data_IF_589032411853
#
_entry.id   IF_589032411853
#
_cell.length_a   1.000
_cell.length_b   1.000
_cell.length_c   1.000
_cell.angle_alpha   90.00
_cell.angle_beta   90.00
_cell.angle_gamma   90.00
#
_symmetry.space_group_name_H-M   'P 1'
#
loop_
_entity.id
_entity.type
_entity.pdbx_description
1 polymer ?
#
# COMPACT_ATOMS: atom_id res chain seq x y z
N UNK A 1 29.95 -1.39 14.31
CA UNK A 1 30.61 0.13 14.03
C UNK A 1 31.76 0.29 13.02
N UNK A 2 31.31 0.19 12.00
CA UNK A 2 32.79 0.37 10.66
C UNK A 2 32.81 1.88 10.89
N UNK A 3 33.91 2.33 10.76
CA UNK A 3 34.56 3.39 10.95
C UNK A 3 35.07 3.85 9.45
N UNK A 4 34.01 4.89 8.43
CA UNK A 4 34.58 5.62 7.68
C UNK A 4 36.09 5.46 7.20
N UNK A 5 36.52 4.87 6.27
CA UNK A 5 37.81 5.26 5.81
C UNK A 5 37.75 6.59 4.43
N UNK A 6 38.08 7.76 4.89
CA UNK A 6 37.84 8.77 4.28
C UNK A 6 39.50 8.73 3.61
N UNK A 7 39.44 8.08 2.23
CA UNK A 7 39.76 8.33 1.65
C UNK A 7 40.30 9.97 0.72
N UNK A 8 41.36 10.75 0.82
CA UNK A 8 41.65 12.01 0.63
C UNK A 8 42.34 11.37 -0.65
N UNK A 9 40.99 11.64 -1.73
CA UNK A 9 42.04 11.67 -2.76
C UNK A 9 41.76 13.49 -3.80
N UNK A 10 43.37 13.76 -3.73
CA UNK A 10 43.34 15.25 -3.97
C UNK A 10 43.20 15.42 -5.39
N UNK A 11 43.20 14.46 -6.31
CA UNK A 11 42.84 14.84 -7.94
C UNK A 11 41.28 14.07 -8.07
N UNK A 12 40.24 14.34 -7.95
CA UNK A 12 39.28 13.78 -9.04
C UNK A 12 39.56 14.57 -10.25
N UNK A 13 39.47 13.99 -11.57
CA UNK A 13 39.06 14.50 -12.49
C UNK A 13 38.11 15.99 -12.56
N UNK A 14 38.27 16.93 -13.22
CA UNK A 14 37.10 17.86 -13.22
C UNK A 14 36.29 17.27 -14.33
N UNK A 15 34.88 17.77 -14.17
CA UNK A 15 33.72 17.12 -14.49
C UNK A 15 33.95 17.31 -16.15
N UNK A 16 34.46 18.00 -17.00
CA UNK A 16 34.79 18.32 -18.19
C UNK A 16 35.44 17.02 -18.59
N UNK A 17 35.96 16.66 -17.79
CA UNK A 17 37.32 15.60 -18.71
C UNK A 17 36.47 13.63 -18.24
N UNK A 18 35.43 13.71 -16.99
CA UNK A 18 34.47 12.82 -16.46
C UNK A 18 33.44 12.45 -17.91
N UNK A 19 32.59 13.48 -18.73
CA UNK A 19 32.01 12.56 -20.18
C UNK A 19 32.96 12.03 -20.62
N UNK A 20 33.97 12.71 -20.94
CA UNK A 20 34.92 12.53 -22.29
C UNK A 20 35.87 10.70 -21.92
N UNK A 21 35.75 10.61 -20.47
CA UNK A 21 36.18 9.04 -20.02
C UNK A 21 35.27 8.32 -19.98
N UNK A 22 33.71 9.04 -19.67
CA UNK A 22 32.91 7.34 -19.18
C UNK A 22 31.78 7.35 -20.45
N UNK A 23 32.60 7.21 -21.59
CA UNK A 23 31.69 6.87 -22.74
C UNK A 23 31.76 5.04 -22.92
N UNK A 24 32.46 4.38 -22.15
CA UNK A 24 32.00 2.95 -21.87
C UNK A 24 31.06 2.33 -20.62
N UNK A 25 30.69 1.92 -21.37
CA UNK A 25 29.36 1.42 -20.07
C UNK A 25 30.05 0.63 -18.56
N UNK A 26 31.10 0.00 -18.76
CA UNK A 26 32.17 -0.76 -17.73
C UNK A 26 32.65 0.49 -16.65
N UNK A 27 32.75 1.94 -17.30
CA UNK A 27 33.42 2.96 -16.94
C UNK A 27 32.48 3.79 -16.25
N UNK A 28 31.02 3.60 -16.65
CA UNK A 28 29.68 4.62 -15.92
C UNK A 28 29.14 3.87 -15.20
N UNK A 29 29.28 1.84 -15.24
CA UNK A 29 28.98 1.56 -13.84
C UNK A 29 30.14 1.88 -12.68
N UNK A 30 31.29 1.63 -13.41
CA UNK A 30 32.45 1.74 -11.81
C UNK A 30 32.25 3.28 -11.39
N UNK A 31 31.80 4.18 -11.89
CA UNK A 31 31.81 5.45 -11.41
C UNK A 31 30.30 5.89 -10.65
N UNK A 32 29.24 5.18 -11.12
CA UNK A 32 28.24 5.39 -10.17
C UNK A 32 28.38 4.05 -9.09
N UNK A 33 29.43 3.01 -9.40
CA UNK A 33 29.82 2.16 -8.12
C UNK A 33 30.36 3.05 -6.64
N UNK A 34 31.18 3.65 -7.42
CA UNK A 34 31.99 4.57 -6.55
C UNK A 34 31.67 5.65 -6.20
N UNK A 35 31.04 6.12 -6.31
CA UNK A 35 29.57 7.43 -5.76
C UNK A 35 28.91 6.69 -4.95
N UNK A 36 28.27 5.40 -4.92
CA UNK A 36 27.50 4.96 -3.83
C UNK A 36 28.09 4.35 -2.99
N UNK A 37 29.21 3.54 -3.20
CA UNK A 37 30.45 3.23 -2.05
C UNK A 37 30.69 4.14 -0.76
N UNK A 38 30.97 5.57 -1.51
CA UNK A 38 31.71 6.58 -0.88
C UNK A 38 30.97 7.35 -0.36
N UNK A 39 29.95 7.57 -0.58
CA UNK A 39 28.76 8.75 0.20
C UNK A 39 27.09 8.32 -0.50
N UNK A 40 26.89 7.10 -0.81
CA UNK A 40 25.33 6.58 -0.52
C UNK A 40 24.95 5.95 1.04
N UNK A 41 23.65 6.13 1.20
CA UNK A 41 23.53 5.16 1.95
C UNK A 41 21.87 4.43 1.23
N UNK A 42 21.44 3.62 2.33
CA UNK A 42 20.61 2.88 2.37
C UNK A 42 19.87 2.22 3.55
N UNK A 43 18.47 2.40 3.41
CA UNK A 43 17.88 2.17 4.58
C UNK A 43 17.49 0.86 4.43
N UNK A 44 16.56 0.17 5.71
CA UNK A 44 16.73 -1.45 6.26
C UNK A 44 15.02 -1.75 5.13
N UNK A 45 14.66 -2.44 4.15
CA UNK A 45 14.06 -2.77 3.11
C UNK A 45 12.73 -3.27 4.37
N UNK A 46 12.79 -3.70 5.43
CA UNK A 46 11.47 -3.63 6.19
C UNK A 46 10.86 -2.90 6.43
N UNK A 47 11.61 -1.49 6.61
CA UNK A 47 10.78 -0.43 7.20
C UNK A 47 10.57 0.53 5.73
N UNK A 48 11.29 1.60 5.38
CA UNK A 48 11.09 2.29 3.91
C UNK A 48 12.43 1.95 3.12
N UNK A 49 11.39 2.12 1.97
CA UNK A 49 12.25 2.14 0.58
C UNK A 49 13.26 3.44 0.33
N UNK A 50 14.48 3.56 0.93
CA UNK A 50 15.35 4.73 0.53
C UNK A 50 16.78 4.20 0.16
N UNK A 51 17.15 4.82 -0.41
CA UNK A 51 18.54 5.26 -0.91
C UNK A 51 18.63 6.35 -1.67
N UNK A 52 20.10 6.80 -0.92
CA UNK A 52 20.51 7.77 -1.37
C UNK A 52 21.97 8.08 -1.64
N UNK A 53 22.50 9.03 -2.77
CA UNK A 53 23.77 9.73 -2.67
C UNK A 53 23.59 10.95 -2.60
N UNK A 54 24.84 11.56 -1.48
CA UNK A 54 25.07 12.78 -1.36
C UNK A 54 26.45 13.83 -2.38
N UNK A 55 26.31 14.56 -3.14
CA UNK A 55 27.43 14.64 -3.63
C UNK A 55 27.89 15.92 -2.60
N UNK A 56 29.09 16.46 -3.15
CA UNK A 56 30.08 17.81 -2.86
C UNK A 56 29.04 18.55 -3.85
N UNK A 57 28.76 18.69 -4.60
CA UNK A 57 28.25 20.03 -5.41
C UNK A 57 26.98 19.19 -6.30
N UNK A 58 26.31 20.54 -6.65
CA UNK A 58 24.87 20.14 -7.66
C UNK A 58 25.23 19.46 -9.18
N UNK A 59 26.14 19.70 -9.26
CA UNK A 59 26.75 19.03 -10.93
C UNK A 59 27.18 17.55 -10.96
N UNK A 60 27.72 17.34 -9.91
CA UNK A 60 28.08 16.04 -9.89
C UNK A 60 27.00 15.48 -9.46
N UNK A 61 25.93 15.47 -9.15
CA UNK A 61 24.35 15.00 -8.34
C UNK A 61 23.74 15.05 -9.71
N UNK A 62 23.63 16.30 -10.54
CA UNK A 62 23.14 16.11 -12.15
C UNK A 62 23.35 15.33 -13.46
N UNK A 63 24.48 15.14 -13.10
CA UNK A 63 25.47 14.29 -13.66
C UNK A 63 25.40 12.39 -13.35
N UNK A 64 25.14 12.49 -12.18
CA UNK A 64 24.68 11.09 -11.64
C UNK A 64 23.50 10.95 -12.37
N UNK A 65 22.66 11.62 -12.08
CA UNK A 65 20.94 11.33 -12.05
C UNK A 65 20.78 10.77 -13.71
N UNK A 66 21.44 11.37 -14.53
CA UNK A 66 21.62 11.67 -16.48
C UNK A 66 22.10 10.05 -16.55
N UNK A 67 23.20 9.64 -15.70
CA UNK A 67 23.75 8.51 -15.85
C UNK A 67 22.63 7.29 -15.72
N UNK A 68 21.99 7.31 -14.46
CA UNK A 68 21.14 6.53 -13.90
C UNK A 68 19.50 6.38 -15.08
N UNK A 69 19.40 8.02 -15.37
CA UNK A 69 18.39 7.93 -16.49
C UNK A 69 18.36 6.64 -17.39
N UNK A 70 19.53 6.63 -18.20
CA UNK A 70 20.39 5.67 -19.57
C UNK A 70 20.42 4.22 -18.75
N UNK A 71 20.38 4.03 -17.75
CA UNK A 71 19.97 2.64 -17.15
C UNK A 71 18.82 2.37 -16.99
N UNK A 72 17.30 3.42 -17.47
CA UNK A 72 16.26 3.47 -17.09
C UNK A 72 15.88 3.04 -15.22
N UNK A 73 16.86 3.85 -14.70
CA UNK A 73 16.29 4.12 -12.90
C UNK A 73 15.77 5.26 -12.50
N UNK A 74 14.60 5.51 -11.99
CA UNK A 74 13.71 6.53 -11.76
C UNK A 74 14.52 7.22 -10.68
N UNK A 75 15.68 7.56 -10.26
CA UNK A 75 16.20 8.57 -9.86
C UNK A 75 15.61 9.98 -9.38
N UNK A 76 15.29 10.57 -8.87
CA UNK A 76 15.05 11.66 -8.34
C UNK A 76 16.44 12.51 -7.50
N UNK A 77 16.16 14.17 -8.01
CA UNK A 77 17.34 14.72 -7.24
C UNK A 77 17.00 16.03 -6.40
N UNK A 78 16.95 16.44 -4.86
CA UNK A 78 17.07 16.97 -4.01
C UNK A 78 18.39 18.03 -4.04
N UNK A 79 18.52 19.34 -4.82
CA UNK A 79 19.62 19.91 -4.43
C UNK A 79 20.91 19.42 -5.00
N UNK A 80 21.83 18.71 -4.11
CA UNK A 80 22.96 18.02 -4.35
C UNK A 80 22.98 16.09 -3.69
N UNK A 81 21.75 15.79 -3.11
CA UNK A 81 21.26 14.28 -3.52
C UNK A 81 20.06 13.52 -4.19
N UNK A 82 21.08 12.78 -4.65
CA UNK A 82 20.21 12.03 -5.20
C UNK A 82 19.56 10.66 -4.57
N UNK A 83 18.25 10.44 -4.95
CA UNK A 83 17.39 9.44 -3.94
C UNK A 83 16.61 8.55 -4.75
N UNK A 84 16.32 7.79 -4.41
CA UNK A 84 15.07 6.70 -4.93
C UNK A 84 14.83 6.39 -3.45
N UNK A 85 13.05 6.09 -4.03
CA UNK A 85 12.17 5.72 -3.03
C UNK A 85 11.45 4.67 -3.38
N UNK A 86 11.39 3.95 -4.67
CA UNK A 86 10.81 2.82 -4.93
C UNK A 86 11.96 1.49 -4.54
N UNK A 87 11.10 0.01 -4.66
CA UNK A 87 12.06 -0.85 -4.16
C UNK A 87 12.50 -1.43 -5.49
N UNK A 88 11.85 -1.54 -6.80
CA UNK A 88 12.61 -1.93 -7.84
C UNK A 88 13.56 -1.13 -8.11
N UNK A 89 13.39 0.42 -8.34
CA UNK A 89 14.27 1.38 -8.76
C UNK A 89 15.71 1.39 -7.83
N UNK A 90 15.60 0.66 -6.74
CA UNK A 90 16.54 0.54 -5.39
C UNK A 90 17.19 -1.09 -5.82
N UNK A 91 16.22 -1.94 -6.33
CA UNK A 91 16.68 -3.47 -6.79
C UNK A 91 17.47 -2.69 -7.88
N UNK A 92 16.85 -2.56 -8.78
CA UNK A 92 18.04 -2.27 -10.40
C UNK A 92 19.09 -1.77 -10.35
N UNK A 93 19.00 -0.35 -8.92
CA UNK A 93 20.51 0.33 -8.50
C UNK A 93 21.31 -0.25 -8.22
N UNK A 94 21.28 -1.32 -6.78
CA UNK A 94 21.73 -2.94 -6.24
C UNK A 94 22.55 -3.50 -7.40
N UNK A 95 21.66 -4.06 -8.59
CA UNK A 95 22.01 -4.82 -9.15
C UNK A 95 23.85 -3.90 -10.36
N UNK A 96 22.58 -2.93 -10.31
CA UNK A 96 23.93 -2.12 -11.55
C UNK A 96 25.46 -1.94 -11.12
N UNK A 97 25.24 -1.60 -9.39
CA UNK A 97 26.45 -1.78 -8.94
C UNK A 97 27.35 -3.01 -8.29
N UNK A 98 26.58 -4.21 -8.76
CA UNK A 98 27.27 -5.07 -9.09
C UNK A 98 27.32 -5.81 -7.36
N UNK A 99 26.03 -5.35 -6.45
CA UNK A 99 25.97 -6.24 -5.24
C UNK A 99 24.28 -7.31 -5.40
N UNK A 100 24.83 -8.40 -6.85
CA UNK A 100 23.80 -9.48 -6.72
C UNK A 100 23.34 -10.02 -5.65
N UNK A 101 24.09 -10.05 -4.39
CA UNK A 101 23.85 -10.96 -3.36
C UNK A 101 22.87 -10.44 -2.16
N UNK A 102 23.40 -8.86 -2.65
CA UNK A 102 22.42 -7.75 -1.59
C UNK A 102 21.11 -7.68 -2.42
N UNK A 103 20.70 -8.10 -3.69
CA UNK A 103 19.69 -7.74 -4.75
C UNK A 103 18.59 -9.12 -4.05
N UNK A 104 18.92 -10.34 -4.28
CA UNK A 104 18.68 -11.43 -3.78
C UNK A 104 18.10 -11.18 -2.39
N UNK A 105 18.37 -10.86 -1.54
CA UNK A 105 17.90 -10.37 0.24
C UNK A 105 17.15 -9.50 0.05
N UNK A 106 17.28 -8.28 -1.13
CA UNK A 106 16.37 -7.36 -0.71
C UNK A 106 15.48 -7.43 -1.45
N UNK A 107 15.07 -8.46 -2.50
CA UNK A 107 13.88 -8.75 -3.20
C UNK A 107 13.24 -10.37 -2.48
N UNK A 108 13.56 -10.46 -1.66
CA UNK A 108 12.85 -11.39 -0.12
C UNK A 108 12.29 -10.64 0.60
N UNK A 109 12.97 -9.64 0.99
CA UNK A 109 12.21 -8.69 1.75
C UNK A 109 10.95 -8.03 1.57
N UNK A 110 11.13 -7.74 0.11
CA UNK A 110 9.80 -6.76 -0.58
C UNK A 110 9.21 -8.39 -0.54
N UNK A 111 8.88 -9.17 -1.27
CA UNK A 111 8.18 -10.07 -1.39
C UNK A 111 7.06 -10.49 -0.18
N UNK A 112 8.50 -10.82 0.81
CA UNK A 112 7.34 -10.67 2.39
C UNK A 112 6.66 -9.63 2.76
N UNK A 113 7.13 -8.60 2.18
CA UNK A 113 6.41 -7.02 2.76
C UNK A 113 4.55 -7.25 2.10
N UNK A 114 5.08 -7.56 0.56
CA UNK A 114 3.96 -7.80 -0.08
C UNK A 114 2.86 -8.50 0.28
N UNK A 115 3.58 -9.67 0.86
CA UNK A 115 2.28 -10.37 0.66
C UNK A 115 1.85 -9.94 2.85
N UNK A 116 2.57 -9.69 3.21
CA UNK A 116 1.72 -9.44 4.34
C UNK A 116 0.92 -7.92 4.46
N UNK A 117 1.33 -7.30 3.63
CA UNK A 117 0.47 -5.94 3.28
C UNK A 117 -0.73 -6.37 2.19
N UNK A 118 -0.81 -7.50 1.31
CA UNK A 118 -2.09 -7.84 0.76
C UNK A 118 -2.91 -8.89 2.25
N UNK A 119 -2.12 -9.77 3.00
CA UNK A 119 -3.18 -10.21 4.05
C UNK A 119 -3.92 -9.52 5.12
N UNK A 120 -3.10 -8.21 5.54
CA UNK A 120 -3.14 -6.96 6.01
C UNK A 120 -5.03 -6.30 5.30
N UNK A 121 -4.28 -5.80 4.10
CA UNK A 121 -5.79 -5.34 3.28
C UNK A 121 -7.07 -6.25 3.00
N UNK A 122 -7.19 -7.66 2.82
CA UNK A 122 -8.18 -8.73 3.50
C UNK A 122 -8.43 -8.44 4.58
N UNK A 123 -7.76 -8.35 5.64
CA UNK A 123 -8.10 -8.66 6.51
C UNK A 123 -9.19 -7.52 7.41
N UNK A 124 -8.53 -6.13 6.66
CA UNK A 124 -9.11 -4.72 7.17
C UNK A 124 -10.42 -4.77 6.18
N UNK A 125 -10.48 -5.42 5.18
CA UNK A 125 -11.70 -5.44 4.44
C UNK A 125 -12.80 -6.11 4.75
N UNK A 126 -12.26 -7.35 5.22
CA UNK A 126 -13.40 -8.47 5.77
C UNK A 126 -13.72 -8.18 7.09
N UNK A 127 -13.23 -7.15 8.05
CA UNK A 127 -13.54 -6.38 9.33
C UNK A 127 -14.21 -5.58 9.08
N UNK A 128 -14.33 -4.54 8.08
CA UNK A 128 -14.49 -3.78 7.84
C UNK A 128 -16.32 -4.66 7.46
N UNK A 129 -16.39 -4.91 6.83
CA UNK A 129 -17.72 -5.25 5.64
C UNK A 129 -18.39 -6.16 7.13
N UNK A 130 -17.80 -6.60 7.96
CA UNK A 130 -18.67 -7.28 9.48
C UNK A 130 -18.99 -6.30 10.12
N UNK A 131 -17.99 -5.28 10.18
CA UNK A 131 -18.70 -4.55 11.28
C UNK A 131 -20.04 -3.97 10.98
N UNK A 132 -19.83 -3.42 9.39
CA UNK A 132 -21.30 -2.88 8.56
C UNK A 132 -22.24 -3.72 8.59
N UNK A 133 -22.75 -4.64 9.08
CA UNK A 133 -23.24 -5.96 8.81
C UNK A 133 -23.57 -5.96 10.02
N UNK A 134 -23.38 -6.22 11.23
CA UNK A 134 -23.64 -6.07 12.44
C UNK A 134 -24.27 -4.78 12.90
N UNK A 135 -23.80 -3.19 12.50
CA UNK A 135 -23.82 -2.42 12.64
C UNK A 135 -25.57 -2.02 12.15
N UNK A 136 -25.96 -2.56 11.00
CA UNK A 136 -26.84 -2.85 10.54
C UNK A 136 -27.84 -3.55 11.02
N UNK A 137 -27.54 -4.47 11.28
CA UNK A 137 -28.51 -5.74 11.80
C UNK A 137 -28.95 -5.25 13.50
N UNK A 138 -27.68 -4.25 14.15
CA UNK A 138 -28.57 -3.90 15.43
C UNK A 138 -29.17 -2.78 15.42
N UNK A 139 -28.87 -1.75 14.61
CA UNK A 139 -30.13 -0.78 14.17
C UNK A 139 -31.33 -1.48 13.87
N UNK A 140 -31.52 -2.54 13.11
CA UNK A 140 -33.11 -2.82 12.53
C UNK A 140 -33.17 -3.64 13.62
N UNK A 141 -32.66 -4.18 14.79
CA UNK A 141 -33.39 -5.01 15.64
C UNK A 141 -33.74 -3.68 17.05
N UNK A 142 -33.21 -2.68 16.64
CA UNK A 142 -33.66 -1.32 17.67
C UNK A 142 -34.77 -0.97 17.10
N UNK A 143 -34.55 -0.81 15.49
CA UNK A 143 -35.93 0.00 15.13
C UNK A 143 -37.37 -1.30 15.42
N UNK A 144 -37.09 -2.49 14.96
CA UNK A 144 -38.02 -3.40 14.99
C UNK A 144 -38.77 -3.16 16.84
N UNK A 145 -38.09 -3.48 17.86
CA UNK A 145 -37.95 -3.30 18.91
C UNK A 145 -39.28 -1.83 19.49
N UNK A 146 -38.63 -0.33 18.57
CA UNK A 146 -38.98 0.44 18.56
C UNK A 146 -40.92 0.31 18.31
N UNK A 147 -40.50 -0.06 17.16
CA UNK A 147 -42.24 -0.13 16.87
C UNK A 147 -42.83 -1.38 17.25
N UNK A 148 -42.49 -2.19 18.14
CA UNK A 148 -43.33 -3.01 18.49
C UNK A 148 -43.68 -2.61 20.27
N UNK A 149 -42.37 -1.59 20.88
CA UNK A 149 -43.22 -0.63 22.16
C UNK A 149 -44.09 0.13 21.83
N UNK A 150 -43.97 0.71 20.67
CA UNK A 150 -45.12 2.40 20.26
C UNK A 150 -46.51 1.56 19.58
N UNK A 151 -46.46 0.31 19.53
CA UNK A 151 -47.61 -0.39 19.24
C UNK A 151 -47.99 -0.34 17.05
N UNK A 152 -47.23 0.19 17.03
CA UNK A 152 -47.06 0.90 15.29
C UNK A 152 -46.77 -0.52 14.62
N UNK A 153 -45.84 -1.57 15.07
CA UNK A 153 -45.62 -3.04 14.05
C UNK A 153 -46.89 -3.84 13.85
N UNK A 154 -48.01 -3.57 14.49
CA UNK A 154 -49.46 -4.39 13.83
C UNK A 154 -49.94 -3.14 12.46
N UNK A 155 -48.97 -2.21 12.31
CA UNK A 155 -49.51 -1.52 11.13
C UNK A 155 -48.87 -2.04 10.00
N UNK A 156 -47.57 -2.89 10.26
CA UNK A 156 -46.96 -2.89 9.12
C UNK A 156 -47.82 -3.87 7.77
N UNK A 157 -47.73 -3.77 6.54
CA UNK A 157 -47.80 -4.76 5.69
C UNK A 157 -47.15 -6.05 6.25
N UNK A 158 -47.82 -7.41 5.69
CA UNK A 158 -47.27 -8.70 5.98
C UNK A 158 -45.97 -8.92 5.31
N UNK A 159 -45.68 -8.59 4.21
CA UNK A 159 -44.08 -8.79 3.85
C UNK A 159 -42.87 -8.11 4.67
N UNK A 160 -43.45 -7.04 5.22
CA UNK A 160 -42.46 -6.08 6.20
C UNK A 160 -42.45 -6.93 7.64
N UNK A 161 -43.85 -7.06 8.27
CA UNK A 161 -43.62 -7.83 9.33
C UNK A 161 -42.81 -9.56 9.53
N UNK A 162 -42.88 -10.05 8.38
CA UNK A 162 -42.09 -11.31 8.22
C UNK A 162 -40.76 -10.73 8.15
N UNK A 163 -39.96 -10.15 7.59
CA UNK A 163 -38.52 -9.80 7.27
C UNK A 163 -38.48 -9.30 8.63
N UNK A 164 -39.04 -8.67 9.57
CA UNK A 164 -38.76 -7.98 10.77
C UNK A 164 -38.76 -9.46 12.04
N UNK A 165 -39.56 -9.94 11.54
CA UNK A 165 -39.99 -11.25 12.38
C UNK A 165 -38.20 -12.43 12.24
N UNK A 166 -38.21 -12.64 11.14
CA UNK A 166 -36.64 -13.13 10.60
C UNK A 166 -35.54 -12.58 11.19
N UNK A 167 -35.46 -11.26 11.13
CA UNK A 167 -34.28 -10.43 11.77
C UNK A 167 -34.36 -10.58 13.33
N UNK A 168 -35.50 -10.94 14.31
CA UNK A 168 -35.56 -11.15 15.20
C UNK A 168 -35.40 -12.25 16.16
N UNK A 169 -35.33 -13.19 14.85
CA UNK A 169 -34.87 -14.91 15.52
C UNK A 169 -33.44 -15.60 14.63
N UNK A 170 -32.91 -14.22 13.51
CA UNK A 170 -31.64 -14.65 13.22
C UNK A 170 -31.35 -12.95 13.37
N UNK A 171 -30.68 -12.80 14.59
CA UNK A 171 -29.73 -11.44 14.77
C UNK A 171 -28.69 -11.39 14.05
N UNK A 172 -27.56 -12.55 13.75
CA UNK A 172 -26.29 -12.29 13.34
C UNK A 172 -26.52 -12.64 11.45
N UNK A 173 -27.93 -13.11 11.00
CA UNK A 173 -28.29 -13.31 9.41
C UNK A 173 -27.94 -11.72 8.79
N UNK A 174 -27.34 -12.52 7.45
CA UNK A 174 -26.88 -11.26 6.49
C UNK A 174 -28.04 -10.82 5.48
N UNK A 175 -28.32 -9.66 5.18
CA UNK A 175 -29.34 -9.60 4.16
C UNK A 175 -30.16 -10.50 3.22
N UNK A 176 -28.91 -10.90 3.10
CA UNK A 176 -28.77 -12.12 1.66
C UNK A 176 -29.78 -13.39 2.30
N UNK A 177 -28.98 -13.57 3.47
CA UNK A 177 -29.39 -14.84 4.04
C UNK A 177 -30.94 -14.83 4.80
N UNK A 178 -30.96 -13.84 5.24
CA UNK A 178 -33.01 -13.23 5.35
C UNK A 178 -33.44 -13.23 4.24
N UNK A 179 -32.97 -12.83 3.25
CA UNK A 179 -33.98 -12.40 1.82
C UNK A 179 -34.21 -14.21 1.37
N UNK A 180 -33.24 -15.25 1.70
CA UNK A 180 -33.46 -16.67 0.68
C UNK A 180 -34.72 -17.10 2.59
N UNK A 181 -34.26 -16.88 2.93
CA UNK A 181 -35.92 -17.24 4.03
C UNK A 181 -36.88 -16.93 4.22
N UNK A 182 -37.26 -15.80 2.91
CA UNK A 182 -38.67 -15.49 3.06
C UNK A 182 -39.28 -16.79 2.35
N UNK A 183 -40.98 -16.51 2.59
CA UNK A 183 -41.56 -17.19 1.77
C UNK A 183 -41.62 -17.40 0.14
N UNK A 184 -41.25 -15.82 -0.21
CA UNK A 184 -40.82 -15.47 -1.39
C UNK A 184 -39.25 -15.09 -1.48
N UNK A 185 -38.31 -15.76 -1.58
CA UNK A 185 -36.92 -15.31 -1.83
C UNK A 185 -36.56 -14.28 -2.46
N UNK A 186 -35.65 -13.43 -2.04
CA UNK A 186 -35.57 -11.91 -2.71
C UNK A 186 -34.01 -11.16 -1.89
N UNK A 187 -33.86 -11.02 -2.94
CA UNK A 187 -32.30 -10.21 -3.44
C UNK A 187 -31.85 -9.45 -2.05
N UNK A 188 -30.60 -9.26 -1.55
CA UNK A 188 -30.18 -8.06 -0.89
C UNK A 188 -30.54 -6.83 -0.86
N UNK A 189 -30.67 -6.27 -1.90
CA UNK A 189 -31.66 -4.67 -1.92
C UNK A 189 -32.56 -4.68 -1.93
N UNK A 190 -33.61 -5.87 -2.06
CA UNK A 190 -34.79 -6.02 -1.68
C UNK A 190 -35.01 -5.87 -0.64
N UNK A 191 -34.19 -6.52 0.35
CA UNK A 191 -34.34 -6.61 1.91
C UNK A 191 -33.82 -5.19 2.46
N UNK A 192 -32.72 -4.87 2.04
CA UNK A 192 -32.38 -3.79 2.56
C UNK A 192 -33.53 -1.97 1.85
N UNK A 193 -34.37 -2.48 1.21
CA UNK A 193 -35.56 -1.62 0.38
C UNK A 193 -37.05 -1.63 1.49
N UNK A 194 -36.86 -2.84 1.84
CA UNK A 194 -37.77 -3.26 3.06
C UNK A 194 -37.87 -2.62 4.19
N UNK A 195 -36.53 -2.63 4.74
CA UNK A 195 -35.95 -2.38 6.10
C UNK A 195 -36.38 -0.34 6.13
N UNK A 196 -35.52 -0.46 4.82
CA UNK A 196 -35.97 1.54 4.49
C UNK A 196 -37.74 1.64 5.02
N UNK A 197 -38.17 1.02 4.46
CA UNK A 197 -39.75 1.13 4.85
C UNK A 197 -40.05 0.50 5.88
N UNK A 198 -39.97 -0.14 7.01
CA UNK A 198 -39.74 -0.03 7.84
C UNK A 198 -39.66 1.19 8.91
N UNK A 199 -38.61 2.02 8.34
CA UNK A 199 -38.05 3.12 9.10
C UNK A 199 -39.21 4.58 8.87
N UNK A 200 -39.67 4.27 7.96
CA UNK A 200 -40.77 5.47 7.50
C UNK A 200 -42.06 5.42 8.50
N UNK A 201 -42.57 4.00 9.13
CA UNK A 201 -43.18 3.97 10.56
C UNK A 201 -43.34 4.56 11.72
N UNK A 202 -41.79 4.36 12.02
CA UNK A 202 -41.32 5.10 13.21
C UNK A 202 -41.96 6.71 13.60
#
# INVERSE_FOLDING_TARGET
MYKRQTYKCDEIPVLEDAENYLQQDNLKKAYIRGNFLGAGSINNPRNKYHLEIIFKDKECAEFTLKLLNEYSIGAKILEKTVYLKDGEEISKMLALVGGHSTVLKFEEIRVLREMKNNVNRIVNCETANLNKTINAAVKQAELIKKLKKSGKFNNLPEDLKEIANLREENPEATLEQLGAMLKNPIGKSSVSHRFKKIEEYL
#
